data_IF_211395979262
#
_entry.id   IF_211395979262
#
_cell.length_a   1.000
_cell.length_b   1.000
_cell.length_c   1.000
_cell.angle_alpha   90.00
_cell.angle_beta   90.00
_cell.angle_gamma   90.00
#
_symmetry.space_group_name_H-M   'P 1'
#
loop_
_entity.id
_entity.type
_entity.pdbx_description
1 polymer ?
#
# COMPACT_ATOMS: atom_id res chain seq x y z
N UNK A 1 6.93 -7.10 22.02
CA UNK A 1 5.10 -7.41 21.47
C UNK A 1 4.78 -7.42 20.35
N UNK A 2 4.79 -8.86 19.64
CA UNK A 2 4.18 -8.90 18.54
C UNK A 2 3.48 -8.55 17.94
N UNK A 3 3.55 -7.07 17.49
CA UNK A 3 1.98 -6.71 17.00
C UNK A 3 1.45 -7.63 15.63
N UNK A 4 0.46 -7.50 16.50
CA UNK A 4 -0.70 -8.71 15.46
C UNK A 4 -0.87 -7.72 13.65
N UNK A 5 -0.21 -8.38 12.65
CA UNK A 5 -0.36 -7.86 11.35
C UNK A 5 -1.42 -8.74 10.76
N UNK A 6 -2.42 -7.38 10.00
CA UNK A 6 -3.67 -7.78 9.53
C UNK A 6 -3.67 -7.85 8.39
N UNK A 7 -2.54 -7.70 7.24
CA UNK A 7 -2.90 -7.71 5.66
C UNK A 7 -1.78 -8.68 5.42
N UNK A 8 -1.85 -9.47 4.59
CA UNK A 8 -1.06 -10.61 3.77
C UNK A 8 -0.45 -10.20 2.29
N UNK A 9 -1.50 -9.37 2.08
CA UNK A 9 -1.61 -8.50 0.53
C UNK A 9 -1.63 -7.66 0.51
N UNK A 10 -0.32 -6.75 0.40
CA UNK A 10 -0.71 -5.16 0.36
C UNK A 10 0.18 -4.48 -0.95
N UNK A 11 -0.89 -3.83 -1.55
CA UNK A 11 -0.32 -3.61 -2.79
C UNK A 11 -0.14 -1.83 -2.87
N UNK A 12 1.03 -1.32 -3.18
CA UNK A 12 1.53 -0.08 -3.27
C UNK A 12 1.04 0.03 -4.35
N UNK A 13 0.29 1.35 -4.97
CA UNK A 13 -0.02 2.18 -5.89
C UNK A 13 0.34 3.67 -5.76
N UNK A 14 1.88 3.65 -6.39
CA UNK A 14 2.23 5.09 -6.51
C UNK A 14 3.07 6.17 -7.53
N UNK A 15 3.09 7.29 -7.78
CA UNK A 15 3.54 7.80 -8.39
C UNK A 15 4.69 9.06 -8.03
N UNK A 16 6.03 9.05 -8.57
CA UNK A 16 6.77 10.08 -8.35
C UNK A 16 7.98 9.80 -9.10
N UNK A 17 8.79 10.90 -8.83
CA UNK A 17 9.86 10.64 -9.51
C UNK A 17 10.81 9.49 -9.83
N UNK A 18 11.45 8.96 -10.97
CA UNK A 18 12.21 7.88 -10.49
C UNK A 18 12.99 7.82 -9.77
N UNK A 19 13.90 8.79 -9.19
CA UNK A 19 14.94 8.95 -7.84
C UNK A 19 13.90 8.59 -6.25
N UNK A 20 12.70 8.86 -6.50
CA UNK A 20 11.93 8.50 -5.37
C UNK A 20 11.53 6.91 -4.51
N UNK A 21 11.36 6.02 -6.35
CA UNK A 21 11.19 4.78 -6.14
C UNK A 21 11.76 4.17 -4.95
N UNK A 22 12.89 3.84 -5.13
CA UNK A 22 14.16 3.19 -4.66
C UNK A 22 14.04 3.79 -2.94
N UNK A 23 13.99 4.67 -2.42
CA UNK A 23 13.39 5.46 -1.39
C UNK A 23 12.16 5.06 -1.22
N UNK A 24 10.60 5.00 -1.69
CA UNK A 24 9.88 4.30 -1.05
C UNK A 24 9.73 2.46 -0.45
N UNK A 25 10.71 2.00 -1.79
CA UNK A 25 10.46 0.99 -1.66
C UNK A 25 11.55 0.65 -0.23
N UNK A 26 12.53 0.95 0.29
CA UNK A 26 13.49 1.49 1.27
C UNK A 26 12.70 1.59 2.34
N UNK A 27 11.78 2.41 2.74
CA UNK A 27 11.03 2.28 3.93
C UNK A 27 9.81 1.29 4.28
N UNK A 28 8.84 1.60 2.61
CA UNK A 28 7.94 0.43 2.70
C UNK A 28 8.55 -1.35 3.06
N UNK A 29 9.89 -1.74 2.64
CA UNK A 29 10.02 -3.27 3.38
C UNK A 29 10.99 -2.93 4.69
N UNK A 30 10.93 -1.49 5.33
CA UNK A 30 11.11 -1.83 6.51
C UNK A 30 9.42 -1.56 7.52
N UNK A 31 9.19 -1.22 6.93
CA UNK A 31 7.34 -0.85 7.30
C UNK A 31 6.99 -2.09 7.70
N UNK A 32 7.08 -3.09 6.39
CA UNK A 32 5.83 -4.38 6.83
C UNK A 32 7.10 -5.50 7.25
N UNK A 33 6.06 -6.34 7.89
CA UNK A 33 6.85 -7.44 8.31
C UNK A 33 7.16 -8.77 7.33
N UNK A 34 7.94 -9.28 7.94
CA UNK A 34 8.36 -10.28 6.93
C UNK A 34 7.47 -11.43 6.30
N UNK A 35 6.37 -11.50 6.78
CA UNK A 35 5.33 -12.51 6.61
C UNK A 35 4.34 -11.98 5.82
N UNK A 36 4.43 -10.32 5.33
CA UNK A 36 3.37 -9.44 4.55
C UNK A 36 4.12 -9.63 2.87
N UNK A 37 3.11 -9.84 2.27
CA UNK A 37 3.73 -9.87 0.51
C UNK A 37 3.02 -8.19 -0.15
N UNK A 38 4.37 -7.63 -0.36
CA UNK A 38 4.22 -6.18 -0.82
C UNK A 38 4.46 -6.65 -2.17
N UNK A 39 3.32 -5.86 -3.24
CA UNK A 39 3.23 -5.65 -4.49
C UNK A 39 3.13 -4.06 -4.88
N UNK A 40 4.08 -3.64 -6.09
CA UNK A 40 4.68 -2.40 -6.43
C UNK A 40 4.05 -2.04 -8.05
N UNK A 41 3.31 -0.92 -8.27
CA UNK A 41 2.69 -0.45 -8.93
C UNK A 41 3.14 0.87 -9.37
N UNK A 42 4.70 1.21 -9.64
CA UNK A 42 5.09 2.64 -9.61
C UNK A 42 4.55 3.12 -11.10
N UNK A 43 3.98 4.68 -11.48
CA UNK A 43 4.03 5.67 -12.24
C UNK A 43 3.11 4.60 -13.58
N UNK A 44 1.90 3.83 -13.22
CA UNK A 44 1.30 3.04 -14.06
C UNK A 44 -0.41 2.61 -13.36
N UNK A 45 -1.17 2.69 -14.63
CA UNK A 45 -2.73 2.19 -13.93
C UNK A 45 -2.69 1.31 -13.19
N UNK A 46 -3.77 1.41 -12.19
CA UNK A 46 -4.22 0.07 -11.68
C UNK A 46 -5.60 -0.73 -12.63
N UNK A 47 -5.34 -1.97 -12.66
CA UNK A 47 -6.06 -2.79 -13.80
C UNK A 47 -7.28 -3.59 -12.41
N UNK A 48 -8.08 -3.49 -12.59
CA UNK A 48 -9.65 -4.70 -11.81
C UNK A 48 -8.79 -5.98 -11.80
N UNK A 49 -8.57 -6.59 -12.94
CA UNK A 49 -7.86 -7.80 -13.18
C UNK A 49 -6.81 -8.25 -12.42
N UNK A 50 -5.55 -6.89 -12.24
CA UNK A 50 -4.60 -6.95 -11.12
C UNK A 50 -5.35 -7.36 -9.96
N UNK A 51 -5.91 -6.60 -9.48
CA UNK A 51 -7.20 -6.43 -8.20
C UNK A 51 -7.12 -7.88 -7.38
N UNK A 52 -8.20 -8.41 -8.82
CA UNK A 52 -8.49 -10.04 -8.31
C UNK A 52 -7.77 -11.06 -8.05
N UNK A 53 -6.35 -10.76 -9.53
CA UNK A 53 -6.05 -11.84 -9.30
C UNK A 53 -4.76 -11.80 -8.13
N UNK A 54 -4.36 -10.69 -7.39
CA UNK A 54 -3.23 -10.68 -6.59
C UNK A 54 -4.04 -11.47 -4.96
N UNK A 55 -5.38 -11.12 -4.41
CA UNK A 55 -6.02 -11.01 -3.64
C UNK A 55 -5.78 -10.28 -2.44
N UNK A 56 -5.52 -9.06 -3.23
CA UNK A 56 -5.12 -7.78 -2.44
C UNK A 56 -6.02 -7.78 -1.18
N UNK A 57 -5.47 -7.25 0.21
CA UNK A 57 -6.32 -6.85 1.87
C UNK A 57 -6.26 -5.65 1.50
N UNK A 58 -5.48 -4.98 0.96
CA UNK A 58 -5.18 -3.47 1.03
C UNK A 58 -4.25 -2.96 0.16
N UNK A 59 -5.18 -1.83 0.03
CA UNK A 59 -4.17 -0.65 -1.47
C UNK A 59 -3.35 0.23 -0.66
N UNK A 60 -2.49 0.84 -0.91
CA UNK A 60 -1.71 1.61 -0.15
C UNK A 60 -1.66 2.83 -1.47
N UNK A 61 -1.84 3.93 -1.58
CA UNK A 61 -1.71 4.87 -2.78
C UNK A 61 -1.73 6.34 -2.65
N UNK A 62 -0.67 7.05 -3.72
CA UNK A 62 -0.71 8.44 -3.56
C UNK A 62 -1.61 8.98 -4.99
N UNK A 63 -1.95 7.99 -5.57
CA UNK A 63 -2.69 8.95 -7.07
C UNK A 63 -4.35 8.10 -6.43
N UNK A 64 -5.15 9.33 -7.42
CA UNK A 64 -6.52 8.73 -7.29
C UNK A 64 -6.98 7.51 -7.48
N UNK A 65 -7.41 6.69 -7.31
CA UNK A 65 -8.21 5.44 -7.78
C UNK A 65 -9.51 5.09 -7.72
N UNK A 66 -10.42 4.82 -8.59
CA UNK A 66 -11.63 4.68 -8.71
C UNK A 66 -12.25 4.03 -7.96
N UNK A 67 -13.20 4.18 -7.14
CA UNK A 67 -13.36 3.19 -5.32
C UNK A 67 -14.48 2.21 -6.14
N UNK A 68 -15.22 2.98 -7.26
CA UNK A 68 -16.26 1.81 -7.95
C UNK A 68 -15.61 0.67 -8.30
N UNK A 69 -14.62 0.50 -8.33
CA UNK A 69 -14.04 -0.56 -9.08
C UNK A 69 -13.61 -1.83 -8.28
N UNK A 70 -13.25 -0.96 -6.56
CA UNK A 70 -12.98 -1.63 -5.27
C UNK A 70 -13.87 -2.93 -4.66
N UNK A 71 -13.84 -3.81 -4.56
CA UNK A 71 -14.96 -4.35 -3.47
C UNK A 71 -14.51 -4.10 -2.20
N UNK A 72 -14.68 -3.56 -1.60
CA UNK A 72 -14.62 -2.49 -0.57
C UNK A 72 -15.31 -3.70 0.56
N UNK A 73 -15.75 -4.88 0.77
CA UNK A 73 -15.50 -5.80 1.58
C UNK A 73 -14.41 -6.71 1.80
N UNK A 74 -13.63 -6.66 0.59
CA UNK A 74 -12.63 -7.23 0.70
C UNK A 74 -11.36 -6.60 1.11
N UNK A 75 -11.02 -5.75 -0.03
CA UNK A 75 -10.07 -4.89 -0.23
C UNK A 75 -10.18 -3.48 0.63
N UNK A 76 -9.19 -2.90 1.20
CA UNK A 76 -9.17 -1.53 1.90
C UNK A 76 -8.18 -0.58 1.27
N UNK A 77 -8.42 1.07 1.49
CA UNK A 77 -7.98 1.57 0.68
C UNK A 77 -7.63 2.90 1.11
N UNK A 78 -6.11 3.29 1.25
CA UNK A 78 -5.24 3.75 2.07
C UNK A 78 -4.95 4.75 1.28
N UNK A 79 -5.43 6.12 1.34
CA UNK A 79 -4.85 7.25 0.76
C UNK A 79 -3.12 7.71 1.15
N UNK A 80 -2.32 8.28 0.54
CA UNK A 80 -1.32 8.93 1.34
C UNK A 80 -1.28 10.51 0.50
N UNK A 81 -1.01 11.58 0.68
CA UNK A 81 -0.66 12.99 -0.23
C UNK A 81 0.39 12.15 -1.45
N UNK A 82 0.22 13.10 -2.59
CA UNK A 82 0.89 13.17 -3.40
C UNK A 82 2.54 12.93 -3.50
N UNK A 83 2.81 13.68 -2.14
CA UNK A 83 3.96 13.32 -1.65
C UNK A 83 4.21 13.06 -0.16
N UNK A 84 4.36 12.01 0.11
CA UNK A 84 4.15 11.24 1.59
C UNK A 84 5.45 11.38 2.33
N UNK A 85 4.85 12.41 3.49
CA UNK A 85 6.45 12.33 4.45
C UNK A 85 6.55 11.58 5.82
N UNK A 86 7.25 11.52 6.51
CA UNK A 86 7.37 10.75 7.56
C UNK A 86 6.67 10.01 8.22
N UNK A 87 5.61 11.52 8.63
CA UNK A 87 4.64 11.32 9.59
C UNK A 87 3.31 10.37 9.16
N UNK A 88 3.18 10.65 7.57
CA UNK A 88 2.42 10.08 7.03
C UNK A 88 2.83 8.14 6.80
N UNK A 89 4.22 7.95 6.91
CA UNK A 89 4.35 6.41 7.00
C UNK A 89 4.59 6.31 8.12
N UNK A 90 4.09 6.86 9.18
CA UNK A 90 4.48 6.41 10.50
C UNK A 90 3.11 6.03 10.94
N UNK A 91 2.34 6.78 10.13
CA UNK A 91 0.71 6.70 10.41
C UNK A 91 -0.12 5.46 9.84
N UNK A 92 0.77 5.11 8.61
CA UNK A 92 0.59 3.95 8.05
C UNK A 92 0.70 2.48 8.85
N UNK A 93 1.86 2.45 9.22
CA UNK A 93 2.25 1.50 10.15
C UNK A 93 1.28 1.54 10.83
N UNK A 94 0.74 2.27 12.08
CA UNK A 94 -0.60 2.50 12.98
C UNK A 94 -1.56 2.02 12.60
N UNK A 95 -1.63 2.02 11.29
CA UNK A 95 -2.82 1.50 10.48
C UNK A 95 -2.77 -0.08 10.43
N UNK A 96 -1.79 -0.52 9.93
CA UNK A 96 -1.27 -2.12 9.21
C UNK A 96 -0.89 -2.74 10.15
N UNK A 97 -1.06 -2.64 11.51
CA UNK A 97 -0.58 -3.36 12.83
C UNK A 97 -2.08 -2.63 13.97
N UNK A 98 -2.58 -4.45 14.34
CA UNK A 98 -3.01 -4.45 15.31
C UNK A 98 -2.77 -3.73 16.60
N UNK A 99 -2.90 -2.40 17.12
CA UNK A 99 -2.08 -2.59 18.49
C UNK A 99 -2.86 -2.60 19.68
#
# INVERSE_FOLDING_TARGET
MQRDYNYKNVLFVLTGEPVLIPYYKGIIHRLLPHEASAHFLFNKPVSNELLQALDIDIIVTNVIIDQRQLDRKRCELIRLSDNPNEKEWEALVEKLYRV
#
